data_IF_656180920889
#
_entry.id   IF_656180920889
#
_cell.length_a   1.000
_cell.length_b   1.000
_cell.length_c   1.000
_cell.angle_alpha   90.00
_cell.angle_beta   90.00
_cell.angle_gamma   90.00
#
_symmetry.space_group_name_H-M   'P 1'
#
loop_
_entity.id
_entity.type
_entity.pdbx_description
1 polymer ?
#
# COMPACT_ATOMS: atom_id res chain seq x y z
N UNK A 1 18.57 14.23 -5.77
CA UNK A 1 17.03 13.73 -5.24
C UNK A 1 17.56 12.54 -5.49
N UNK A 2 16.72 11.43 -4.43
CA UNK A 2 16.85 10.05 -4.51
C UNK A 2 15.61 9.31 -4.83
N UNK A 3 15.56 7.86 -5.99
CA UNK A 3 14.50 7.31 -5.99
C UNK A 3 15.04 6.13 -4.70
N UNK A 4 13.36 5.87 -4.18
CA UNK A 4 12.93 4.87 -3.48
C UNK A 4 12.82 3.22 -4.44
N UNK A 5 12.91 2.63 -4.78
CA UNK A 5 12.59 0.82 -4.57
C UNK A 5 12.28 0.19 -3.92
N UNK A 6 10.94 0.18 -3.45
CA UNK A 6 10.75 -0.96 -2.49
C UNK A 6 10.11 -2.23 -3.08
N UNK A 7 10.84 -3.69 -2.63
CA UNK A 7 9.91 -4.89 -3.49
C UNK A 7 10.00 -5.80 -2.38
N UNK A 8 8.59 -6.61 -1.76
CA UNK A 8 9.13 -7.82 -1.40
C UNK A 8 7.91 -8.37 -0.77
N UNK A 9 7.26 -9.13 -0.58
CA UNK A 9 6.34 -10.85 -0.54
C UNK A 9 5.59 -9.72 0.23
N UNK A 10 4.38 -10.13 0.09
CA UNK A 10 2.66 -9.92 0.87
C UNK A 10 1.59 -10.87 1.06
N UNK A 11 1.26 -11.26 2.33
CA UNK A 11 0.09 -11.56 2.68
C UNK A 11 -0.97 -11.40 3.04
N UNK A 12 -2.17 -12.17 2.05
CA UNK A 12 -3.27 -11.31 2.27
C UNK A 12 -4.08 -12.50 2.66
N UNK A 13 -5.23 -11.38 3.72
CA UNK A 13 -5.99 -12.57 4.48
C UNK A 13 -7.35 -11.88 4.08
N UNK A 14 -8.02 -12.63 3.28
CA UNK A 14 -9.28 -12.61 2.40
C UNK A 14 -10.40 -13.23 3.42
N UNK A 15 -12.04 -12.82 2.85
CA UNK A 15 -12.86 -12.83 3.59
C UNK A 15 -12.63 -14.10 3.18
N UNK A 16 -13.36 -15.41 4.72
CA UNK A 16 -13.04 -17.08 3.81
C UNK A 16 -14.63 -17.62 2.93
N UNK A 17 -15.48 -16.49 2.71
CA UNK A 17 -16.51 -16.19 2.10
C UNK A 17 -16.04 -16.32 0.10
N UNK A 18 -15.25 -15.86 -0.06
CA UNK A 18 -14.05 -15.55 -1.35
C UNK A 18 -12.97 -17.12 -1.55
N UNK A 19 -12.14 -17.26 -0.60
CA UNK A 19 -11.40 -18.00 -0.20
C UNK A 19 -11.34 -19.43 0.54
N UNK A 20 -12.33 -19.96 0.68
CA UNK A 20 -12.76 -20.86 1.79
C UNK A 20 -12.27 -21.03 3.34
N UNK A 21 -11.29 -22.22 2.79
CA UNK A 21 -10.64 -22.65 4.31
C UNK A 21 -8.41 -21.89 4.06
N UNK A 22 -9.13 -21.37 3.14
CA UNK A 22 -7.31 -20.69 2.78
C UNK A 22 -7.36 -19.50 3.67
N UNK A 23 -5.69 -19.90 4.50
CA UNK A 23 -5.55 -18.60 5.48
C UNK A 23 -4.61 -17.72 4.88
N UNK A 24 -3.79 -17.85 3.85
CA UNK A 24 -3.21 -16.71 2.95
C UNK A 24 -3.11 -16.50 1.95
N UNK A 25 -3.40 -15.99 1.39
CA UNK A 25 -2.80 -15.36 0.18
C UNK A 25 -1.49 -14.83 -0.31
N UNK A 26 -0.90 -15.31 -1.36
CA UNK A 26 0.09 -14.79 -1.79
C UNK A 26 0.03 -13.31 -2.53
N UNK A 27 1.09 -12.48 -2.43
CA UNK A 27 1.30 -11.48 -3.22
C UNK A 27 2.33 -10.56 -2.92
N UNK A 28 2.65 -9.40 -3.47
CA UNK A 28 3.46 -8.35 -3.65
C UNK A 28 3.52 -7.19 -3.27
N UNK A 29 4.27 -6.31 -2.44
CA UNK A 29 4.10 -5.04 -2.13
C UNK A 29 5.16 -4.45 -3.24
N UNK A 30 4.69 -3.33 -3.61
CA UNK A 30 5.59 -2.55 -4.48
C UNK A 30 5.50 -0.93 -3.74
N UNK A 31 6.57 -0.41 -3.39
CA UNK A 31 7.07 0.96 -3.37
C UNK A 31 7.52 2.02 -3.90
N UNK A 32 7.23 2.61 -5.00
CA UNK A 32 7.94 3.62 -5.51
C UNK A 32 7.51 5.08 -5.01
N UNK A 33 8.78 5.98 -4.80
CA UNK A 33 8.58 6.96 -4.21
C UNK A 33 9.61 7.63 -4.52
N UNK A 34 9.87 9.25 -4.56
CA UNK A 34 10.91 10.29 -4.92
C UNK A 34 11.26 10.47 -3.22
N UNK A 35 12.53 10.30 -2.95
CA UNK A 35 12.46 11.06 -1.41
C UNK A 35 13.39 12.39 -1.47
N UNK A 36 12.47 13.60 -0.85
CA UNK A 36 13.57 15.04 -0.93
C UNK A 36 14.18 14.71 0.64
N UNK A 37 15.08 15.17 0.84
CA UNK A 37 16.52 15.13 1.98
C UNK A 37 16.16 16.66 2.73
N UNK A 38 15.80 16.49 3.85
CA UNK A 38 15.76 17.76 4.31
C UNK A 38 16.94 19.00 3.80
N UNK A 39 18.30 18.76 3.97
CA UNK A 39 19.14 19.80 3.12
C UNK A 39 18.43 20.42 2.21
N UNK A 40 18.06 19.61 1.17
CA UNK A 40 17.70 19.97 -0.26
C UNK A 40 16.60 21.17 -0.15
N UNK A 41 15.20 20.79 0.87
CA UNK A 41 14.60 21.12 0.97
C UNK A 41 14.87 22.94 1.84
N UNK A 42 15.81 22.59 2.62
CA UNK A 42 16.10 23.83 3.41
C UNK A 42 17.13 24.79 2.38
N UNK A 43 18.00 24.44 1.31
CA UNK A 43 18.50 25.11 0.43
C UNK A 43 17.81 25.69 -0.45
N UNK A 44 16.51 24.95 -1.22
CA UNK A 44 15.45 25.32 -2.00
C UNK A 44 14.29 26.23 -1.38
N UNK A 45 14.53 26.62 -0.27
CA UNK A 45 13.04 26.72 0.45
C UNK A 45 12.49 27.89 0.05
N UNK A 46 12.63 28.68 -1.00
CA UNK A 46 12.21 29.99 -1.39
C UNK A 46 11.79 29.57 -2.55
N UNK A 47 11.62 28.50 -3.15
CA UNK A 47 11.15 27.83 -4.38
C UNK A 47 9.82 27.34 -3.97
N UNK A 48 9.73 27.12 -2.66
CA UNK A 48 8.17 26.72 -2.34
C UNK A 48 7.64 27.58 -2.35
N UNK A 49 6.07 27.67 -2.59
CA UNK A 49 5.19 28.54 -2.67
C UNK A 49 4.62 28.89 -0.96
N UNK A 50 4.26 30.28 -0.36
CA UNK A 50 4.90 31.00 0.70
C UNK A 50 3.80 30.10 1.55
N UNK A 51 2.60 29.83 1.08
CA UNK A 51 1.47 28.93 1.76
C UNK A 51 1.73 27.93 2.12
N UNK A 52 2.77 26.90 1.65
CA UNK A 52 2.80 25.35 2.14
C UNK A 52 4.42 25.43 2.77
N UNK A 53 5.08 26.65 2.93
CA UNK A 53 6.45 26.86 3.54
C UNK A 53 6.44 26.32 4.52
N UNK A 54 5.07 26.37 5.80
CA UNK A 54 4.87 25.57 7.15
C UNK A 54 4.23 24.38 7.11
N UNK A 55 4.08 24.06 5.93
CA UNK A 55 4.03 22.49 6.10
C UNK A 55 5.17 21.70 5.95
N UNK A 56 6.03 22.63 5.46
CA UNK A 56 7.36 21.59 5.19
C UNK A 56 7.90 21.45 6.33
N UNK A 57 8.23 19.79 6.69
CA UNK A 57 8.80 19.74 7.81
C UNK A 57 10.95 20.29 7.14
N UNK A 58 11.76 20.87 8.13
CA UNK A 58 12.86 21.00 7.51
C UNK A 58 13.72 19.69 8.34
N UNK A 59 13.03 18.85 9.22
CA UNK A 59 13.31 17.95 10.00
C UNK A 59 13.32 16.58 9.33
N UNK A 60 12.31 16.11 8.66
CA UNK A 60 11.63 15.04 8.04
C UNK A 60 12.25 14.38 6.70
N UNK A 61 12.39 13.74 6.37
CA UNK A 61 12.25 13.08 4.77
C UNK A 61 11.19 13.50 4.28
N UNK A 62 10.76 13.90 3.18
CA UNK A 62 9.72 14.31 2.23
C UNK A 62 9.43 12.74 1.18
N UNK A 63 8.49 11.95 1.58
CA UNK A 63 8.47 11.06 0.56
C UNK A 63 7.35 11.77 -0.45
N UNK A 64 7.56 11.76 -1.57
CA UNK A 64 6.57 12.24 -2.87
C UNK A 64 6.34 11.17 -3.73
N UNK A 65 5.23 10.54 -4.13
CA UNK A 65 4.83 9.98 -4.83
C UNK A 65 3.99 10.55 -6.02
N UNK A 66 4.99 11.03 -6.56
CA UNK A 66 4.37 11.63 -8.37
C UNK A 66 3.29 10.79 -8.73
N UNK A 67 2.17 11.57 -9.55
CA UNK A 67 0.88 10.80 -9.96
C UNK A 67 1.08 10.02 -11.00
N UNK A 68 1.66 10.13 -12.00
CA UNK A 68 1.65 8.80 -12.57
C UNK A 68 2.51 7.43 -12.07
N UNK A 69 3.31 7.55 -11.39
CA UNK A 69 3.57 6.59 -10.78
C UNK A 69 2.44 5.92 -9.66
N UNK A 70 1.59 6.66 -8.99
CA UNK A 70 -0.08 6.44 -8.78
C UNK A 70 -0.85 5.00 -9.43
N UNK A 71 -0.54 5.22 -11.01
CA UNK A 71 -1.43 4.34 -11.57
C UNK A 71 -0.36 2.87 -11.08
N UNK A 72 0.67 2.43 -10.98
CA UNK A 72 1.21 1.54 -10.43
C UNK A 72 0.68 0.85 -9.27
N UNK A 73 0.24 -0.65 -9.32
CA UNK A 73 -0.38 -0.88 -7.89
C UNK A 73 0.61 -0.82 -6.98
N UNK A 74 0.04 -0.19 -5.37
CA UNK A 74 0.80 -0.56 -4.08
C UNK A 74 1.01 -2.06 -4.12
N UNK A 75 0.12 -3.00 -4.13
CA UNK A 75 0.43 -4.32 -3.90
C UNK A 75 -0.25 -5.35 -4.97
N UNK A 76 0.21 -6.28 -4.90
CA UNK A 76 -0.33 -7.44 -6.05
C UNK A 76 -0.83 -8.40 -5.50
N UNK A 77 -2.06 -8.74 -5.73
CA UNK A 77 -2.07 -10.47 -5.22
C UNK A 77 -1.85 -11.26 -6.41
N UNK A 78 -1.53 -12.57 -5.77
CA UNK A 78 -1.10 -13.52 -7.02
C UNK A 78 -1.14 -15.08 -6.79
N UNK A 79 -1.93 -15.92 -6.43
CA UNK A 79 -2.22 -17.30 -6.05
C UNK A 79 -2.88 -18.07 -7.01
N UNK A 80 -1.93 -18.38 -7.97
CA UNK A 80 -2.55 -19.69 -9.14
C UNK A 80 -2.89 -20.95 -8.62
N UNK A 81 -3.27 -21.28 -7.87
CA UNK A 81 -3.57 -22.69 -7.69
C UNK A 81 -4.82 -23.31 -8.40
N UNK A 82 -4.66 -24.42 -8.69
CA UNK A 82 -5.69 -25.34 -9.35
C UNK A 82 -7.12 -24.91 -8.50
N UNK A 83 -7.27 -25.22 -7.09
CA UNK A 83 -8.32 -25.00 -6.45
C UNK A 83 -8.56 -23.64 -6.14
N UNK A 84 -7.69 -22.63 -5.79
CA UNK A 84 -7.59 -21.56 -5.75
C UNK A 84 -7.33 -20.44 -6.50
N UNK A 85 -7.38 -19.51 -7.29
CA UNK A 85 -7.24 -18.73 -8.16
C UNK A 85 -7.57 -17.10 -7.71
N UNK A 86 -6.61 -16.42 -7.55
CA UNK A 86 -6.81 -15.22 -6.93
C UNK A 86 -5.88 -14.29 -7.42
N UNK A 87 -6.39 -13.45 -8.17
CA UNK A 87 -5.42 -12.07 -8.65
C UNK A 87 -6.36 -10.86 -8.29
N UNK A 88 -5.38 -10.06 -8.04
CA UNK A 88 -5.52 -8.67 -7.69
C UNK A 88 -4.51 -7.62 -8.08
N UNK A 89 -5.11 -6.40 -7.34
CA UNK A 89 -4.42 -4.90 -7.33
C UNK A 89 -5.21 -4.30 -6.62
N UNK A 90 -3.88 -3.35 -5.42
CA UNK A 90 -3.90 -2.53 -5.10
C UNK A 90 -3.93 -1.06 -4.96
N UNK A 91 -4.58 -0.28 -5.28
CA UNK A 91 -4.15 1.25 -5.35
C UNK A 91 -4.42 2.12 -4.00
N UNK A 92 -3.28 3.24 -3.57
CA UNK A 92 -3.56 4.09 -2.76
C UNK A 92 -2.97 5.46 -3.35
N UNK A 93 -3.78 6.77 -3.61
CA UNK A 93 -3.08 7.91 -4.14
C UNK A 93 -2.48 8.61 -2.92
N UNK A 94 -3.13 8.86 -2.01
CA UNK A 94 -2.86 9.46 -1.13
C UNK A 94 -2.92 8.60 0.12
N UNK A 95 -1.95 9.13 1.21
CA UNK A 95 -1.50 8.52 2.32
C UNK A 95 -1.59 10.07 3.32
N UNK A 96 -2.31 9.79 4.61
CA UNK A 96 -1.89 10.81 6.32
C UNK A 96 -1.37 9.47 6.87
N UNK A 97 0.31 10.40 7.41
CA UNK A 97 1.17 9.36 8.34
C UNK A 97 1.69 10.51 9.74
N UNK A 98 0.99 9.84 10.81
CA UNK A 98 2.23 9.56 12.19
C UNK A 98 3.23 9.26 12.27
N UNK A 99 4.42 10.16 12.30
CA UNK A 99 5.66 9.22 12.13
C UNK A 99 6.24 9.40 13.94
N UNK A 100 7.19 8.62 14.53
CA UNK A 100 7.40 8.17 15.63
C UNK A 100 8.86 8.01 15.64
N UNK A 101 10.07 8.85 15.75
CA UNK A 101 11.56 8.02 15.73
C UNK A 101 11.67 7.49 17.13
N UNK A 102 11.66 6.20 16.99
CA UNK A 102 12.17 5.16 18.11
C UNK A 102 13.57 5.66 18.52
N UNK A 103 14.62 5.02 17.99
CA UNK A 103 15.96 5.21 17.21
C UNK A 103 16.30 5.62 16.17
N UNK A 104 17.56 6.19 16.07
CA UNK A 104 18.54 6.51 14.92
C UNK A 104 18.17 5.51 13.46
N UNK A 105 18.14 4.20 13.91
CA UNK A 105 17.79 3.17 13.33
C UNK A 105 16.73 2.26 13.17
N UNK A 106 15.63 2.59 14.01
CA UNK A 106 13.91 2.10 14.17
C UNK A 106 12.93 3.67 14.21
N UNK A 107 12.08 3.40 12.98
CA UNK A 107 11.03 4.24 12.61
C UNK A 107 9.86 3.56 13.01
N UNK A 108 8.91 4.42 13.57
CA UNK A 108 7.20 3.24 13.84
C UNK A 108 6.49 4.56 13.05
N UNK A 109 5.74 4.40 12.27
CA UNK A 109 4.62 5.01 10.97
C UNK A 109 3.28 4.76 11.25
N UNK A 110 1.97 5.58 11.79
CA UNK A 110 1.21 4.83 11.34
C UNK A 110 0.24 5.48 10.53
N UNK A 111 -0.41 4.98 8.99
CA UNK A 111 -0.95 5.71 8.42
C UNK A 111 -2.06 5.47 7.85
N UNK A 112 -2.81 6.28 7.50
CA UNK A 112 -4.12 5.78 6.78
C UNK A 112 -3.83 6.24 5.16
N UNK A 113 -4.20 5.18 4.42
CA UNK A 113 -4.55 4.73 2.92
C UNK A 113 -5.73 5.72 2.06
N UNK A 114 -5.73 6.77 1.45
CA UNK A 114 -6.78 7.12 0.68
C UNK A 114 -6.33 7.87 -0.54
N UNK A 115 -7.99 7.87 -1.42
CA UNK A 115 -8.69 6.74 -1.65
C UNK A 115 -7.64 5.57 -1.78
N UNK A 116 -8.52 4.21 -1.10
CA UNK A 116 -7.56 2.82 -1.88
C UNK A 116 -9.14 1.84 -2.71
N UNK A 117 -8.21 1.88 -3.49
CA UNK A 117 -9.25 1.24 -4.66
C UNK A 117 -8.46 -0.14 -4.84
N UNK A 118 -9.53 -1.40 -4.77
CA UNK A 118 -9.10 -2.81 -4.68
C UNK A 118 -9.61 -2.87 -5.95
N UNK A 119 -8.75 -4.19 -6.73
CA UNK A 119 -9.57 -4.84 -7.93
C UNK A 119 -9.10 -6.44 -7.52
N UNK A 120 -10.24 -7.41 -7.40
CA UNK A 120 -9.96 -8.59 -7.49
C UNK A 120 -10.31 -10.04 -7.91
N UNK A 121 -9.97 -10.69 -8.68
CA UNK A 121 -10.12 -11.77 -9.56
C UNK A 121 -10.47 -12.38 -8.63
N UNK A 122 -11.53 -13.39 -8.33
CA UNK A 122 -11.55 -14.71 -7.99
C UNK A 122 -12.24 -16.14 -8.38
N UNK A 123 -11.38 -17.00 -8.22
CA UNK A 123 -11.88 -18.16 -8.32
C UNK A 123 -11.71 -19.21 -7.65
N UNK A 124 -12.83 -20.08 -6.48
CA UNK A 124 -12.38 -20.89 -5.51
C UNK A 124 -13.93 -21.99 -5.38
N UNK A 125 -13.34 -22.97 -4.97
CA UNK A 125 -14.57 -24.13 -5.12
C UNK A 125 -15.61 -23.47 -4.21
N UNK A 126 -15.72 -22.16 -3.39
CA UNK A 126 -16.74 -22.00 -2.13
C UNK A 126 -17.82 -21.05 -3.34
N UNK A 127 -17.04 -20.28 -4.41
CA UNK A 127 -17.60 -19.22 -5.67
C UNK A 127 -18.95 -20.54 -6.44
N UNK A 128 -19.53 -20.90 -6.75
CA UNK A 128 -20.65 -21.74 -7.32
C UNK A 128 -20.04 -21.60 -9.09
N UNK A 129 -19.08 -21.95 -9.73
CA UNK A 129 -19.01 -22.29 -10.87
C UNK A 129 -18.46 -21.05 -11.79
N UNK A 130 -18.80 -19.82 -11.10
CA UNK A 130 -18.50 -18.52 -12.01
C UNK A 130 -17.38 -17.76 -11.16
N UNK A 131 -16.57 -16.98 -12.27
CA UNK A 131 -15.44 -16.25 -11.67
C UNK A 131 -16.07 -14.82 -11.49
N UNK A 132 -15.59 -14.82 -9.96
CA UNK A 132 -16.10 -13.54 -9.26
C UNK A 132 -15.28 -12.27 -9.82
N UNK A 133 -15.53 -11.18 -10.04
CA UNK A 133 -14.62 -9.79 -10.35
C UNK A 133 -15.31 -9.29 -9.42
N UNK A 134 -14.08 -8.21 -8.61
CA UNK A 134 -14.77 -7.13 -7.16
C UNK A 134 -13.81 -6.03 -7.34
N UNK A 135 -14.55 -4.93 -8.15
CA UNK A 135 -13.69 -3.16 -7.65
C UNK A 135 -14.14 -3.16 -6.15
N UNK A 136 -13.49 -2.61 -5.69
CA UNK A 136 -13.84 -2.13 -4.36
C UNK A 136 -13.26 -0.90 -3.86
N UNK A 137 -14.02 0.14 -3.06
CA UNK A 137 -13.25 1.50 -2.70
C UNK A 137 -13.40 1.50 -1.06
N UNK A 138 -12.38 1.88 -1.05
CA UNK A 138 -12.40 2.51 0.82
C UNK A 138 -11.03 2.91 1.25
N UNK A 139 -10.77 2.72 2.23
CA UNK A 139 -9.56 3.37 2.68
C UNK A 139 -8.87 2.27 3.58
N UNK A 140 -7.43 2.31 3.95
CA UNK A 140 -6.80 1.36 4.81
C UNK A 140 -5.28 2.17 5.82
N UNK A 141 -6.30 2.31 7.24
CA UNK A 141 -5.16 2.36 8.04
C UNK A 141 -4.07 1.02 8.14
N UNK A 142 -2.78 1.32 8.48
CA UNK A 142 -1.37 0.77 8.33
C UNK A 142 -0.54 0.83 9.47
N UNK A 143 0.57 0.22 9.94
CA UNK A 143 1.66 0.14 10.71
C UNK A 143 2.60 0.02 10.23
N UNK A 144 3.12 0.36 9.87
CA UNK A 144 4.98 0.73 8.91
C UNK A 144 5.78 0.30 10.39
N UNK A 145 6.66 -0.42 10.13
CA UNK A 145 8.00 -0.46 11.11
C UNK A 145 9.48 -0.38 10.51
N UNK A 146 9.75 0.92 10.06
CA UNK A 146 11.32 0.64 9.07
C UNK A 146 12.21 0.91 10.03
N UNK A 147 13.31 -0.65 9.68
CA UNK A 147 14.38 -0.37 10.23
C UNK A 147 15.83 -0.02 9.33
N UNK A 148 16.76 0.60 9.51
CA UNK A 148 17.50 1.17 8.69
C UNK A 148 19.09 0.83 8.58
N UNK A 149 19.53 -0.33 8.60
CA UNK A 149 20.61 -1.74 8.66
C UNK A 149 21.28 -0.85 8.23
N UNK A 150 21.41 -0.13 7.08
CA UNK A 150 22.80 0.57 6.12
C UNK A 150 21.95 1.57 5.49
N UNK A 151 22.65 2.71 5.22
CA UNK A 151 22.62 4.28 4.83
C UNK A 151 21.61 3.69 3.41
N UNK A 152 21.99 2.46 2.16
CA UNK A 152 21.36 2.87 1.22
C UNK A 152 20.01 1.75 0.77
N UNK A 153 20.23 0.56 2.09
CA UNK A 153 18.83 -0.49 2.22
C UNK A 153 18.34 0.05 3.65
N UNK A 154 16.89 0.26 3.43
CA UNK A 154 15.70 -0.04 4.53
C UNK A 154 15.06 -0.88 4.35
N UNK A 155 14.51 -1.69 5.39
CA UNK A 155 13.62 -2.60 5.58
C UNK A 155 12.58 -2.64 6.52
N UNK A 156 10.96 -2.45 5.52
CA UNK A 156 9.66 -1.93 6.55
C UNK A 156 9.13 -3.12 6.50
N UNK A 157 8.71 -3.46 7.15
CA UNK A 157 7.63 -4.79 8.03
C UNK A 157 6.38 -3.90 8.22
N UNK A 158 5.02 -4.12 7.79
CA UNK A 158 3.85 -3.49 7.68
C UNK A 158 2.88 -4.55 8.38
N UNK A 159 1.75 -3.74 8.11
CA UNK A 159 0.34 -4.49 8.59
C UNK A 159 -0.82 -3.42 7.97
N UNK A 160 -1.23 -3.76 7.28
CA UNK A 160 -2.86 -2.64 6.81
C UNK A 160 -3.78 -3.35 6.68
N UNK A 161 -5.04 -2.46 7.16
CA UNK A 161 -5.79 -3.46 7.31
C UNK A 161 -7.23 -2.59 6.28
N UNK A 162 -7.34 -3.10 5.35
CA UNK A 162 -8.34 -2.71 4.23
C UNK A 162 -9.87 -2.87 4.93
N UNK A 163 -10.66 -1.25 4.67
CA UNK A 163 -12.05 -1.36 4.67
C UNK A 163 -12.64 -1.09 3.49
N UNK A 164 -13.22 -1.65 2.77
CA UNK A 164 -14.06 -1.80 1.23
C UNK A 164 -15.45 -1.40 1.47
N UNK A 165 -16.06 -0.98 0.67
CA UNK A 165 -16.98 -0.73 0.08
C UNK A 165 -17.37 -1.75 -1.07
N UNK A 166 -17.64 -2.43 -1.62
CA UNK A 166 -17.40 -3.50 -2.75
C UNK A 166 -18.36 -2.61 -3.84
N UNK A 167 -18.00 -2.21 -4.91
CA UNK A 167 -18.38 -2.20 -6.16
C UNK A 167 -18.21 -2.91 -7.29
N UNK A 168 -19.50 -4.47 -7.08
CA UNK A 168 -19.36 -4.99 -8.11
C UNK A 168 -20.53 -4.55 -9.30
N UNK A 169 -19.85 -5.30 -10.57
CA UNK A 169 -20.29 -5.03 -11.60
C UNK A 169 -21.51 -6.32 -12.17
N UNK A 170 -20.90 -7.70 -11.35
CA UNK A 170 -21.90 -9.01 -11.31
C UNK A 170 -21.89 -9.55 -10.07
N UNK A 171 -23.11 -10.18 -9.77
CA UNK A 171 -24.03 -10.58 -9.42
C UNK A 171 -23.69 -11.04 -7.66
N UNK A 172 -22.68 -11.08 -7.39
CA UNK A 172 -22.16 -11.28 -5.64
C UNK A 172 -22.91 -11.10 -4.61
N UNK A 173 -24.13 -11.70 -4.59
CA UNK A 173 -24.61 -11.00 -3.51
C UNK A 173 -24.43 -12.09 -2.10
N UNK A 174 -24.16 -11.58 -0.85
CA UNK A 174 -23.96 -12.15 0.01
C UNK A 174 -25.01 -12.66 0.82
N UNK A 175 -25.14 -13.91 1.15
CA UNK A 175 -26.29 -14.94 1.51
C UNK A 175 -27.24 -14.07 2.95
N UNK A 176 -26.24 -12.79 3.54
CA UNK A 176 -27.30 -12.38 4.35
C UNK A 176 -27.23 -10.70 4.18
N UNK A 177 -28.77 -10.56 5.02
CA UNK A 177 -29.13 -9.11 4.99
C UNK A 177 -27.93 -7.49 5.74
N UNK A 178 -26.67 -7.57 4.76
CA UNK A 178 -26.23 -6.26 5.12
C UNK A 178 -25.84 -5.57 3.53
N UNK A 179 -26.68 -5.17 2.79
CA UNK A 179 -26.24 -4.16 1.68
C UNK A 179 -25.44 -3.15 1.37
N UNK A 180 -24.63 -3.22 2.58
CA UNK A 180 -23.36 -1.99 3.09
C UNK A 180 -21.73 -3.21 3.72
N UNK A 181 -22.53 -3.87 3.61
CA UNK A 181 -20.81 -5.15 4.68
C UNK A 181 -19.86 -4.35 3.90
N UNK A 182 -19.28 -3.34 5.15
CA UNK A 182 -17.73 -3.35 4.75
C UNK A 182 -16.95 -4.66 4.88
N UNK A 183 -16.06 -4.70 3.52
CA UNK A 183 -15.48 -5.96 3.14
C UNK A 183 -14.02 -5.57 4.14
N UNK A 184 -13.71 -6.29 5.23
CA UNK A 184 -11.90 -6.40 5.32
C UNK A 184 -11.34 -7.31 5.52
N UNK A 185 -10.11 -6.78 5.45
CA UNK A 185 -8.78 -7.50 4.33
C UNK A 185 -7.06 -7.03 5.25
N UNK A 186 -6.90 -8.37 5.84
CA UNK A 186 -5.79 -7.66 6.38
C UNK A 186 -4.14 -7.82 5.55
N UNK A 187 -3.37 -6.82 5.34
CA UNK A 187 -2.03 -7.22 4.43
C UNK A 187 -0.72 -7.39 5.38
N UNK A 188 -0.56 -8.27 5.49
CA UNK A 188 1.05 -8.18 5.83
C UNK A 188 2.15 -8.05 4.84
N UNK A 189 3.43 -7.43 4.75
CA UNK A 189 4.26 -7.74 3.98
C UNK A 189 5.86 -7.10 4.54
N UNK A 190 6.71 -7.23 4.50
CA UNK A 190 8.13 -7.27 4.63
C UNK A 190 8.35 -6.74 3.09
N UNK A 191 9.31 -5.42 2.85
CA UNK A 191 9.26 -4.71 1.45
C UNK A 191 10.81 -4.53 1.98
N UNK A 192 11.85 -4.48 1.37
CA UNK A 192 13.31 -4.26 1.06
C UNK A 192 13.33 -3.11 0.05
N UNK A 193 13.77 -1.86 0.48
CA UNK A 193 13.89 -0.44 0.11
C UNK A 193 15.35 -0.07 -0.13
N UNK A 194 15.49 0.12 -1.80
CA UNK A 194 16.89 0.63 -2.16
C UNK A 194 17.03 1.69 -2.36
N UNK A 195 17.73 2.70 -2.37
CA UNK A 195 17.91 3.96 -2.30
C UNK A 195 18.60 4.43 -3.93
N UNK A 196 18.62 5.03 -4.69
CA UNK A 196 19.02 4.92 -5.74
C UNK A 196 19.29 6.76 -5.73
N UNK A 197 20.63 7.04 -5.80
CA UNK A 197 21.00 8.59 -6.41
C UNK A 197 20.68 9.01 -7.29
N UNK A 198 19.50 9.68 -8.00
CA UNK A 198 18.94 10.03 -9.24
C UNK A 198 19.84 11.37 -9.61
N UNK A 199 20.49 11.48 -10.88
CA UNK A 199 21.31 12.75 -11.60
C UNK A 199 20.18 13.57 -12.12
N UNK A 200 18.44 13.48 -12.08
CA UNK A 200 17.99 14.37 -12.56
C UNK A 200 17.87 15.33 -11.80
N UNK A 201 18.60 16.58 -12.54
CA UNK A 201 18.75 18.11 -12.39
C UNK A 201 17.24 18.91 -12.33
N UNK A 202 16.83 19.56 -11.20
CA UNK A 202 15.59 20.24 -11.38
C UNK A 202 16.27 22.08 -11.63
#
# INVERSE_FOLDING_TARGET
>A
MEINIGVGPAFHHLPKELIGDAFFIGGFALELYAVIPPALLKEHREKVPAQYRKNISLDHVMLLRPFWLSLIPHRLIVHPTKELEVWGANWSFFSWAWNAQITDALKVQAKILLPNISYLQVESPVIEKDKIRLWALGLAPALNITWNPLKFLHINASWEHQLYLPLTLNKYKPKEANRLALTQHGIASLVFHWRIPSSAKI
#
